data_IF_278757877229
#
_entry.id   IF_278757877229
#
_cell.length_a   1.000
_cell.length_b   1.000
_cell.length_c   1.000
_cell.angle_alpha   90.00
_cell.angle_beta   90.00
_cell.angle_gamma   90.00
#
_symmetry.space_group_name_H-M   'P 1'
#
loop_
_entity.id
_entity.type
_entity.pdbx_description
1 polymer ?
#
# COMPACT_ATOMS: atom_id res chain seq x y z
N UNK A 1 -4.40 6.93 -22.23
CA UNK A 1 -3.61 5.61 -21.18
C UNK A 1 -5.11 5.06 -21.00
N UNK A 2 -4.60 3.51 -21.03
CA UNK A 2 -5.95 2.93 -20.56
C UNK A 2 -6.13 2.41 -18.70
N UNK A 3 -7.09 2.80 -18.27
CA UNK A 3 -7.19 2.96 -17.08
C UNK A 3 -7.10 0.89 -16.97
N UNK A 4 -6.58 0.32 -16.17
CA UNK A 4 -6.27 -1.10 -16.04
C UNK A 4 -6.93 -1.29 -14.61
N UNK A 5 -7.47 -2.19 -14.32
CA UNK A 5 -7.77 -2.68 -13.23
C UNK A 5 -6.79 -3.16 -12.33
N UNK A 6 -6.91 -3.74 -11.11
CA UNK A 6 -5.59 -3.86 -9.72
C UNK A 6 -5.61 -5.14 -10.12
N UNK A 7 -4.72 -6.11 -10.32
CA UNK A 7 -4.25 -7.58 -10.21
C UNK A 7 -5.17 -7.95 -9.12
N UNK A 8 -5.78 -9.35 -8.67
CA UNK A 8 -6.28 -10.18 -8.07
C UNK A 8 -5.18 -10.05 -6.93
N UNK A 9 -3.78 -9.64 -7.02
CA UNK A 9 -2.47 -9.80 -5.49
C UNK A 9 -2.71 -8.25 -4.97
N UNK A 10 -2.84 -7.30 -5.47
CA UNK A 10 -3.29 -6.00 -5.32
C UNK A 10 -4.32 -5.75 -4.69
N UNK A 11 -5.72 -6.41 -4.91
CA UNK A 11 -6.66 -6.08 -4.82
C UNK A 11 -6.57 -7.18 -3.15
N UNK A 12 -6.16 -8.48 -3.02
CA UNK A 12 -6.24 -9.04 -1.71
C UNK A 12 -5.31 -8.32 -0.83
N UNK A 13 -4.31 -7.82 -1.37
CA UNK A 13 -3.01 -7.30 -0.80
C UNK A 13 -3.49 -6.63 0.33
N UNK A 14 -4.43 -5.41 -0.33
CA UNK A 14 -5.22 -4.20 -0.01
C UNK A 14 -5.86 -4.40 1.17
N UNK A 15 -6.63 -5.57 1.48
CA UNK A 15 -7.44 -5.88 2.31
C UNK A 15 -6.64 -6.53 3.42
N UNK A 16 -5.34 -7.25 3.25
CA UNK A 16 -4.60 -8.12 4.42
C UNK A 16 -3.62 -6.89 5.34
N UNK A 17 -2.78 -6.01 4.26
CA UNK A 17 -2.40 -4.79 5.02
C UNK A 17 -3.71 -3.77 5.73
N UNK A 18 -4.77 -3.83 5.47
CA UNK A 18 -5.72 -2.70 5.84
C UNK A 18 -5.68 -2.70 7.63
N UNK A 19 -5.61 -3.65 8.76
CA UNK A 19 -5.64 -3.54 10.07
C UNK A 19 -4.34 -3.16 10.45
N UNK A 20 -3.05 -3.34 9.67
CA UNK A 20 -2.09 -2.71 10.26
C UNK A 20 -1.90 -0.88 10.15
N UNK A 21 -2.58 -0.58 9.15
CA UNK A 21 -2.90 0.67 9.24
C UNK A 21 -4.28 1.50 9.66
N UNK A 22 -4.87 0.27 9.74
CA UNK A 22 -6.22 0.58 10.79
C UNK A 22 -5.92 1.39 12.11
N UNK A 23 -5.07 -0.12 12.99
CA UNK A 23 -4.08 0.48 14.38
C UNK A 23 -3.34 1.41 14.08
N UNK A 24 -2.87 2.07 12.93
CA UNK A 24 -2.59 4.19 13.28
C UNK A 24 -3.55 5.05 12.57
N UNK A 25 -5.24 4.62 12.75
CA UNK A 25 -5.40 5.28 12.31
C UNK A 25 -5.69 5.95 11.07
N UNK A 26 -5.13 5.27 9.84
CA UNK A 26 -5.24 5.18 9.00
C UNK A 26 -5.68 4.68 7.76
N UNK A 27 -6.24 5.37 6.72
CA UNK A 27 -7.15 4.18 5.72
C UNK A 27 -6.81 4.13 4.42
N UNK A 28 -6.81 2.54 4.49
CA UNK A 28 -6.25 1.99 2.73
C UNK A 28 -6.79 1.26 2.26
N UNK A 29 -7.16 1.76 0.58
CA UNK A 29 -7.55 0.72 -0.31
C UNK A 29 -7.40 0.34 -1.38
N UNK A 30 -7.56 -0.53 -1.92
CA UNK A 30 -7.20 -0.79 -3.60
C UNK A 30 -7.53 0.82 -4.54
N UNK A 31 -6.41 0.85 -5.14
CA UNK A 31 -7.30 2.15 -6.71
C UNK A 31 -6.97 1.12 -7.68
N UNK A 32 -6.57 1.75 -8.84
CA UNK A 32 -6.40 1.11 -10.11
C UNK A 32 -5.32 1.28 -10.22
N UNK A 33 -4.76 0.49 -11.63
CA UNK A 33 -3.66 0.10 -11.61
C UNK A 33 -2.44 -0.29 -10.64
N UNK A 34 -2.77 -0.96 -10.52
CA UNK A 34 -1.64 -2.32 -9.12
C UNK A 34 -1.50 -1.19 -8.16
N UNK A 35 -2.58 0.07 -7.90
CA UNK A 35 -2.15 0.95 -6.52
C UNK A 35 -2.63 0.31 -5.25
N UNK A 36 -1.96 1.03 -4.35
CA UNK A 36 -2.62 1.19 -2.76
C UNK A 36 -2.94 2.22 -2.45
N UNK A 37 -3.84 2.40 -2.37
CA UNK A 37 -4.17 4.05 -1.46
C UNK A 37 -4.25 4.19 -0.13
N UNK A 38 -3.41 5.58 0.39
CA UNK A 38 -3.27 4.96 2.05
C UNK A 38 -3.62 6.41 2.36
N UNK A 39 -4.64 6.58 2.74
CA UNK A 39 -5.10 8.10 3.43
C UNK A 39 -4.32 8.17 5.02
N UNK A 40 -3.59 8.85 5.45
CA UNK A 40 -2.63 9.22 6.36
C UNK A 40 -3.99 9.90 7.27
N UNK A 41 -3.72 9.46 8.63
CA UNK A 41 -4.64 10.37 9.99
C UNK A 41 -4.47 11.79 9.57
N UNK A 42 -5.74 12.42 9.69
CA UNK A 42 -5.34 13.95 9.80
C UNK A 42 -4.64 14.77 11.28
N UNK A 43 -4.69 14.14 12.05
CA UNK A 43 -4.38 14.62 13.51
C UNK A 43 -2.42 14.31 13.43
N UNK A 44 -1.81 13.43 12.45
CA UNK A 44 -0.67 13.56 12.30
C UNK A 44 -0.28 14.16 11.41
N UNK A 45 1.20 14.77 11.97
CA UNK A 45 1.90 15.25 10.61
C UNK A 45 3.09 14.53 9.70
N UNK A 46 2.43 15.11 8.50
CA UNK A 46 2.16 14.23 6.96
C UNK A 46 3.75 14.49 6.19
N UNK A 47 4.84 14.92 7.26
CA UNK A 47 6.14 15.22 6.87
C UNK A 47 6.77 13.96 6.47
N UNK A 48 6.66 12.88 6.16
CA UNK A 48 7.24 11.48 6.16
C UNK A 48 8.13 11.69 4.89
N UNK A 49 9.54 11.28 5.02
CA UNK A 49 10.12 10.70 4.12
C UNK A 49 9.64 9.78 3.32
N UNK A 50 10.52 9.28 2.08
CA UNK A 50 10.09 7.77 1.12
C UNK A 50 10.85 7.03 2.26
N UNK A 51 12.10 6.83 2.29
CA UNK A 51 12.61 5.97 3.26
C UNK A 51 11.59 5.63 4.49
N UNK A 52 11.09 6.80 5.21
CA UNK A 52 9.86 6.23 6.58
C UNK A 52 8.88 5.22 5.79
N UNK A 53 8.63 6.01 5.06
CA UNK A 53 7.33 5.11 4.00
C UNK A 53 7.28 3.74 3.81
N UNK A 54 9.01 3.83 3.23
CA UNK A 54 9.56 2.16 2.70
C UNK A 54 9.62 1.38 3.81
N UNK A 55 9.56 1.83 4.92
CA UNK A 55 10.06 1.22 6.28
C UNK A 55 8.77 0.86 6.70
N UNK A 56 7.47 1.97 6.69
CA UNK A 56 6.19 1.47 7.14
C UNK A 56 5.47 0.46 6.25
N UNK A 57 5.94 0.31 5.37
CA UNK A 57 5.44 -0.67 3.92
C UNK A 57 5.99 -1.83 4.55
N UNK A 58 6.96 -1.77 4.33
CA UNK A 58 8.10 -3.01 5.14
C UNK A 58 7.58 -4.12 6.20
N UNK A 59 7.18 -2.98 7.58
CA UNK A 59 6.32 -3.14 8.79
C UNK A 59 5.09 -4.28 8.34
N UNK A 60 4.50 -3.30 7.54
CA UNK A 60 2.96 -3.93 7.41
C UNK A 60 3.01 -5.50 6.31
N UNK A 61 4.18 -5.27 5.55
CA UNK A 61 4.10 -6.42 4.65
C UNK A 61 4.65 -7.29 5.66
N UNK A 62 5.65 -7.33 6.72
CA UNK A 62 5.71 -8.50 7.61
C UNK A 62 4.39 -8.96 8.71
N UNK A 63 3.82 -8.11 8.92
CA UNK A 63 2.87 -8.63 9.43
C UNK A 63 1.45 -8.71 9.20
N UNK A 64 1.19 -8.86 7.89
CA UNK A 64 0.26 -8.90 7.15
C UNK A 64 -0.14 -10.69 6.26
N UNK A 65 -0.43 -11.28 6.75
CA UNK A 65 -0.73 -12.81 5.80
C UNK A 65 -0.69 -12.58 4.63
N UNK A 66 0.05 -13.95 4.01
CA UNK A 66 0.45 -14.09 2.53
C UNK A 66 -1.12 -14.26 2.04
N UNK A 67 -1.11 -13.95 0.47
CA UNK A 67 -1.69 -13.90 -0.28
C UNK A 67 -1.58 -15.18 -1.60
N UNK A 68 -0.76 -15.48 -1.12
CA UNK A 68 -0.65 -17.37 -2.25
C UNK A 68 -0.77 -16.76 -3.88
N UNK A 69 -1.14 -16.08 -3.78
CA UNK A 69 -0.98 -15.23 -5.31
C UNK A 69 -0.17 -14.53 -6.25
N UNK A 70 -0.23 -14.96 -7.34
CA UNK A 70 1.28 -14.25 -8.05
C UNK A 70 1.43 -12.47 -7.84
N UNK A 71 2.57 -12.51 -7.81
CA UNK A 71 3.07 -11.15 -7.14
C UNK A 71 2.60 -10.32 -8.72
N UNK A 72 2.26 -8.64 -8.12
CA UNK A 72 2.55 -8.17 -9.08
C UNK A 72 3.36 -6.42 -8.40
N UNK A 73 3.99 -5.51 -9.09
CA UNK A 73 3.89 -4.79 -8.66
C UNK A 73 2.94 -3.73 -7.74
N UNK A 74 2.70 -3.46 -6.74
CA UNK A 74 2.46 -2.65 -6.14
C UNK A 74 2.87 -1.12 -6.11
N UNK A 75 2.28 -0.14 -6.54
CA UNK A 75 2.33 1.57 -6.13
C UNK A 75 1.20 1.68 -5.17
N UNK A 76 2.21 2.18 -3.88
CA UNK A 76 1.58 2.60 -2.49
C UNK A 76 1.47 4.44 -2.56
N UNK A 77 -0.19 4.98 -2.78
CA UNK A 77 0.08 6.68 -2.64
C UNK A 77 -0.79 6.96 -1.58
N UNK A 78 0.16 8.04 -1.03
CA UNK A 78 -0.22 8.32 0.08
C UNK A 78 -0.58 9.76 0.26
N UNK A 79 -1.53 9.86 0.53
CA UNK A 79 -1.98 10.92 0.91
C UNK A 79 -2.62 11.40 2.40
N UNK A 80 -2.43 13.15 2.55
CA UNK A 80 -2.77 13.20 3.63
C UNK A 80 -4.24 15.19 3.84
N UNK A 81 -5.20 14.95 4.19
CA UNK A 81 -5.68 16.04 3.77
C UNK A 81 -5.68 16.61 2.24
N UNK A 82 -6.25 15.10 1.57
CA UNK A 82 -6.64 15.20 -0.05
C UNK A 82 -5.10 15.62 -0.78
N UNK A 83 -4.02 16.21 -0.33
CA UNK A 83 -2.66 16.05 -0.69
C UNK A 83 -1.92 15.03 -1.04
N UNK A 84 -1.05 14.62 -1.98
CA UNK A 84 -0.65 13.63 -2.12
C UNK A 84 0.83 14.06 -1.65
N UNK A 85 1.58 12.67 -0.60
CA UNK A 85 2.51 13.16 0.38
C UNK A 85 3.33 12.24 -0.47
N UNK A 86 3.69 10.83 -0.93
CA UNK A 86 4.78 10.41 -1.49
C UNK A 86 4.29 8.93 -2.43
N UNK A 87 4.69 8.82 -2.88
CA UNK A 87 4.36 7.40 -4.00
C UNK A 87 5.83 6.50 -3.70
N UNK A 88 5.30 5.12 -3.34
CA UNK A 88 6.85 4.11 -3.51
C UNK A 88 6.02 3.02 -3.76
N UNK A 89 6.81 2.54 -5.08
CA UNK A 89 6.67 1.08 -5.83
C UNK A 89 7.48 0.22 -4.90
N UNK A 90 7.27 -0.99 -4.88
CA UNK A 90 7.16 -1.81 -4.26
C UNK A 90 7.22 -3.27 -5.72
N UNK A 91 8.33 -3.39 -6.17
CA UNK A 91 8.51 -4.63 -7.41
C UNK A 91 8.38 -6.07 -6.32
N UNK A 92 8.19 -7.16 -6.87
CA UNK A 92 7.73 -8.27 -7.01
C UNK A 92 9.08 -8.71 -6.42
N UNK A 93 9.58 -9.31 -5.31
CA UNK A 93 10.66 -10.18 -4.90
C UNK A 93 10.71 -11.66 -5.20
N UNK A 94 9.91 -12.18 -5.74
CA UNK A 94 9.57 -13.18 -5.75
C UNK A 94 8.30 -13.80 -6.88
N UNK A 95 8.09 -14.44 -7.73
CA UNK A 95 6.78 -15.11 -8.23
C UNK A 95 5.53 -15.11 -7.83
N UNK A 96 5.46 -15.57 -6.76
CA UNK A 96 4.41 -16.47 -5.69
C UNK A 96 4.49 -15.58 -4.17
N UNK A 97 3.63 -14.93 -4.13
CA UNK A 97 3.86 -14.94 -2.43
C UNK A 97 3.49 -15.48 -1.39
N UNK A 98 4.58 -16.54 -1.18
CA UNK A 98 4.67 -17.56 -0.31
C UNK A 98 4.90 -17.36 0.95
#
# INVERSE_FOLDING_TARGET
MEVFESSEYVIAKAKLIHPYFADKGWFSTHGKNNCILINIAPDENANYTKSELANIISEAEDQSPRTGLIRSSITYIFFHHLLLVAKVTVLPGSEIDL
#
